data_IF_528432641684
#
_entry.id   IF_528432641684
#
_cell.length_a   1.000
_cell.length_b   1.000
_cell.length_c   1.000
_cell.angle_alpha   90.00
_cell.angle_beta   90.00
_cell.angle_gamma   90.00
#
_symmetry.space_group_name_H-M   'P 1'
#
loop_
_entity.id
_entity.type
_entity.pdbx_description
1 polymer ?
#
# COMPACT_ATOMS: atom_id res chain seq x y z
N UNK A 1 -30.67 -2.08 1.55
CA UNK A 1 -29.91 -0.93 1.94
C UNK A 1 -29.68 -0.07 0.83
N UNK A 2 -30.34 1.34 1.47
CA UNK A 2 -31.24 2.41 0.32
C UNK A 2 -29.96 2.93 -0.05
N UNK A 3 -30.32 3.24 -1.48
CA UNK A 3 -29.01 3.65 -2.17
C UNK A 3 -28.61 4.81 -1.93
N UNK A 4 -29.57 5.65 -0.69
CA UNK A 4 -29.28 7.01 -0.14
C UNK A 4 -27.71 6.62 0.75
N UNK A 5 -28.27 5.73 1.77
CA UNK A 5 -27.00 5.28 2.54
C UNK A 5 -25.57 4.62 2.28
N UNK A 6 -25.38 4.33 0.87
CA UNK A 6 -24.00 4.14 0.31
C UNK A 6 -23.67 5.22 0.18
N UNK A 7 -24.26 6.18 -0.97
CA UNK A 7 -23.97 7.59 -1.16
C UNK A 7 -23.26 8.48 0.02
N UNK A 8 -24.25 8.37 0.99
CA UNK A 8 -23.51 8.85 2.62
C UNK A 8 -22.49 8.29 2.94
N UNK A 9 -22.11 6.94 2.52
CA UNK A 9 -20.84 6.36 3.09
C UNK A 9 -19.81 6.67 2.49
N UNK A 10 -19.53 7.20 1.19
CA UNK A 10 -18.23 7.65 0.53
C UNK A 10 -18.36 8.77 0.60
N UNK A 11 -19.67 10.19 0.42
CA UNK A 11 -19.69 11.47 0.46
C UNK A 11 -19.41 11.89 1.66
N UNK A 12 -19.16 11.18 3.10
CA UNK A 12 -19.12 11.88 4.31
C UNK A 12 -17.44 11.69 4.27
N UNK A 13 -16.46 11.41 4.17
CA UNK A 13 -14.91 10.73 4.52
C UNK A 13 -14.48 11.56 3.17
N UNK A 14 -15.57 12.30 1.86
CA UNK A 14 -14.79 12.76 1.11
C UNK A 14 -14.85 14.72 1.86
N UNK A 15 -15.84 14.70 1.86
CA UNK A 15 -16.33 15.84 2.56
C UNK A 15 -15.69 16.60 3.82
N UNK A 16 -15.40 15.70 4.81
CA UNK A 16 -14.63 15.57 5.68
C UNK A 16 -12.62 15.70 5.53
N UNK A 17 -12.75 15.01 4.28
CA UNK A 17 -11.04 15.35 3.49
C UNK A 17 -10.87 16.34 3.16
N UNK A 18 -11.65 16.81 2.33
CA UNK A 18 -12.18 18.51 1.65
C UNK A 18 -12.29 19.75 2.49
N UNK A 19 -13.10 19.98 4.00
CA UNK A 19 -13.02 20.31 4.78
C UNK A 19 -11.61 20.40 5.40
N UNK A 20 -10.68 19.18 5.74
CA UNK A 20 -9.47 19.45 6.21
C UNK A 20 -8.35 20.26 5.59
N UNK A 21 -8.67 19.98 4.42
CA UNK A 21 -7.56 20.34 3.27
C UNK A 21 -7.99 21.84 3.48
N UNK A 22 -9.51 22.18 3.31
CA UNK A 22 -9.71 24.20 3.07
C UNK A 22 -9.21 24.83 4.73
N UNK A 23 -9.63 23.81 5.84
CA UNK A 23 -9.30 24.39 6.64
C UNK A 23 -7.37 24.21 7.14
N UNK A 24 -7.06 23.46 6.50
CA UNK A 24 -5.30 23.82 6.32
C UNK A 24 -4.81 24.63 5.60
N UNK A 25 -5.56 24.91 4.25
CA UNK A 25 -5.11 26.07 3.42
C UNK A 25 -5.39 27.35 4.03
N UNK A 26 -6.61 27.55 5.09
CA UNK A 26 -6.80 29.04 5.58
C UNK A 26 -5.89 29.34 7.18
N UNK A 27 -5.34 28.19 7.44
CA UNK A 27 -4.63 28.84 8.39
C UNK A 27 -2.75 28.66 8.47
N UNK A 28 -2.46 28.47 6.91
CA UNK A 28 -1.20 28.39 6.27
C UNK A 28 -0.79 29.81 5.96
N UNK A 29 0.11 30.95 6.55
CA UNK A 29 0.77 31.74 6.11
C UNK A 29 0.45 31.65 4.29
N UNK A 30 0.55 33.28 4.01
CA UNK A 30 0.63 33.21 2.47
C UNK A 30 2.21 33.23 2.13
N UNK A 31 3.30 33.52 3.30
CA UNK A 31 4.91 33.10 3.16
C UNK A 31 4.67 31.34 3.44
N UNK A 32 4.84 30.03 4.11
CA UNK A 32 4.85 29.31 4.19
C UNK A 32 4.13 28.45 2.52
N UNK A 33 2.99 29.03 2.32
CA UNK A 33 2.74 28.58 0.70
C UNK A 33 3.44 29.13 -0.33
N UNK A 34 4.13 30.69 -0.49
CA UNK A 34 5.41 30.67 -1.23
C UNK A 34 6.47 29.24 -0.97
N UNK A 35 6.61 29.65 0.03
CA UNK A 35 7.72 28.52 0.73
C UNK A 35 7.78 27.17 0.32
N UNK A 36 6.32 26.72 0.66
CA UNK A 36 5.83 25.14 -0.27
C UNK A 36 6.43 25.22 -1.46
N UNK A 37 6.38 25.80 -1.94
CA UNK A 37 6.03 26.35 -3.82
C UNK A 37 7.58 26.36 -4.02
N UNK A 38 8.98 27.29 -3.26
CA UNK A 38 10.23 27.08 -3.38
C UNK A 38 10.63 25.46 -3.12
N UNK A 39 10.22 25.10 -2.08
CA UNK A 39 11.12 23.86 -1.78
C UNK A 39 10.88 22.46 -2.96
N UNK A 40 9.23 22.86 -3.64
CA UNK A 40 8.91 21.71 -4.48
C UNK A 40 9.87 22.21 -5.63
N UNK A 41 10.19 23.32 -6.05
CA UNK A 41 10.83 23.93 -7.10
C UNK A 41 12.31 23.88 -6.90
N UNK A 42 12.55 23.94 -5.57
CA UNK A 42 14.19 23.52 -5.93
C UNK A 42 14.44 22.47 -4.70
N UNK A 43 13.94 21.66 -4.71
CA UNK A 43 14.06 19.63 -4.78
C UNK A 43 14.80 18.86 -5.41
N UNK A 44 15.69 18.50 -4.27
CA UNK A 44 16.45 17.80 -5.60
C UNK A 44 16.64 16.19 -6.47
N UNK A 45 16.07 16.33 -7.31
CA UNK A 45 15.35 15.40 -7.99
C UNK A 45 16.09 13.90 -8.15
N UNK A 46 17.68 14.12 -7.66
CA UNK A 46 18.17 12.63 -7.36
C UNK A 46 17.54 11.99 -6.25
N UNK A 47 17.42 12.72 -5.44
CA UNK A 47 16.89 12.04 -4.29
C UNK A 47 15.10 11.38 -4.77
N UNK A 48 14.48 11.89 -5.45
CA UNK A 48 13.42 11.78 -5.98
C UNK A 48 13.06 10.42 -6.69
N UNK A 49 14.44 10.48 -7.70
CA UNK A 49 14.29 9.61 -8.61
C UNK A 49 14.62 8.44 -7.81
N UNK A 50 15.69 8.54 -7.35
CA UNK A 50 16.17 7.54 -6.23
C UNK A 50 14.75 6.59 -5.46
N UNK A 51 14.06 7.48 -4.60
CA UNK A 51 13.02 7.28 -3.95
C UNK A 51 12.07 5.88 -4.69
N UNK A 52 11.92 6.48 -5.70
CA UNK A 52 10.57 6.00 -6.85
C UNK A 52 11.33 4.34 -7.50
N UNK A 53 12.85 4.91 -7.76
CA UNK A 53 13.30 3.27 -8.13
C UNK A 53 13.72 2.19 -7.00
N UNK A 54 13.63 2.71 -5.98
CA UNK A 54 13.84 2.17 -4.33
C UNK A 54 11.98 1.33 -4.01
N UNK A 55 10.78 2.21 -4.41
CA UNK A 55 9.79 1.92 -3.90
C UNK A 55 9.14 0.99 -5.15
N UNK A 56 9.68 0.86 -6.41
CA UNK A 56 9.45 0.39 -7.41
C UNK A 56 10.16 -0.95 -7.51
N UNK A 57 10.93 -1.38 -6.41
CA UNK A 57 12.33 -2.43 -6.40
C UNK A 57 11.87 -3.38 -4.98
N UNK A 58 10.73 -2.51 -4.28
CA UNK A 58 10.18 -2.86 -3.13
C UNK A 58 9.29 -3.93 -3.11
N UNK A 59 8.55 -3.09 -4.57
CA UNK A 59 7.29 -3.66 -4.70
C UNK A 59 7.43 -5.13 -5.62
N UNK A 60 8.78 -4.94 -7.02
CA UNK A 60 9.22 -6.17 -7.36
C UNK A 60 9.31 -7.59 -6.47
N UNK A 61 10.74 -6.68 -5.50
CA UNK A 61 10.89 -8.47 -4.10
C UNK A 61 9.33 -8.34 -3.56
N UNK A 62 8.77 -7.87 -3.30
CA UNK A 62 7.60 -8.33 -3.00
C UNK A 62 6.46 -9.35 -4.04
N UNK A 63 6.82 -9.06 -4.93
CA UNK A 63 5.84 -9.84 -6.05
C UNK A 63 6.79 -11.20 -6.23
N UNK A 64 8.11 -11.17 -6.23
CA UNK A 64 9.01 -12.10 -5.77
C UNK A 64 8.66 -13.20 -4.94
N UNK A 65 8.61 -12.77 -3.56
CA UNK A 65 8.39 -12.96 -2.21
C UNK A 65 6.97 -13.90 -2.24
N UNK A 66 5.89 -13.28 -2.81
CA UNK A 66 4.86 -13.88 -2.95
C UNK A 66 4.79 -14.92 -3.74
N UNK A 67 5.66 -15.35 -5.26
CA UNK A 67 5.81 -16.44 -5.73
C UNK A 67 6.48 -17.78 -5.16
N UNK A 68 7.17 -17.41 -3.86
CA UNK A 68 7.51 -18.23 -3.08
C UNK A 68 6.91 -19.13 -2.69
N UNK A 69 5.42 -18.50 -2.13
CA UNK A 69 4.85 -18.84 -1.13
C UNK A 69 3.66 -19.63 -1.94
N UNK A 70 3.36 -19.31 -3.29
CA UNK A 70 2.33 -20.53 -3.92
C UNK A 70 3.05 -21.42 -4.99
N UNK A 71 4.26 -20.89 -4.98
CA UNK A 71 5.21 -22.43 -6.00
C UNK A 71 4.99 -23.74 -4.81
N UNK A 72 5.41 -24.22 -3.64
CA UNK A 72 5.01 -25.15 -2.73
C UNK A 72 3.73 -25.19 -2.46
N UNK A 73 2.85 -24.89 -2.89
CA UNK A 73 1.22 -24.98 -3.30
C UNK A 73 0.85 -25.76 -4.32
N UNK A 74 2.03 -25.93 -5.70
CA UNK A 74 1.24 -26.59 -6.79
C UNK A 74 1.47 -25.33 -7.84
N UNK A 75 1.28 -23.83 -7.88
CA UNK A 75 1.20 -22.73 -8.57
C UNK A 75 2.44 -22.25 -9.09
N UNK A 76 2.63 -21.74 -10.53
CA UNK A 76 3.49 -20.88 -10.69
C UNK A 76 3.36 -19.99 -11.58
N UNK A 77 3.03 -19.02 -10.57
CA UNK A 77 2.38 -17.04 -11.10
C UNK A 77 3.96 -16.92 -11.83
N UNK A 78 2.98 -16.37 -12.78
CA UNK A 78 3.94 -15.60 -14.28
C UNK A 78 4.27 -14.44 -13.26
N UNK A 79 5.91 -14.22 -13.23
CA UNK A 79 6.06 -12.82 -12.14
C UNK A 79 5.72 -11.60 -12.90
N UNK A 80 5.69 -11.21 -14.13
CA UNK A 80 4.53 -9.98 -14.76
C UNK A 80 3.58 -10.08 -14.05
N UNK A 81 2.45 -11.29 -13.84
CA UNK A 81 1.25 -10.77 -13.30
C UNK A 81 1.30 -10.50 -11.96
N UNK A 82 2.03 -11.49 -11.14
CA UNK A 82 2.87 -11.05 -9.94
C UNK A 82 3.07 -9.62 -9.66
N UNK A 83 3.59 -8.54 -10.47
CA UNK A 83 4.20 -7.75 -10.15
C UNK A 83 2.67 -7.01 -10.85
N UNK A 84 2.25 -6.90 -11.66
CA UNK A 84 0.74 -6.32 -11.95
C UNK A 84 -0.16 -6.36 -10.20
N UNK A 85 -0.30 -7.98 -10.59
CA UNK A 85 -1.48 -8.07 -9.06
C UNK A 85 -1.04 -7.41 -7.72
N UNK A 86 0.03 -7.06 -8.16
CA UNK A 86 0.89 -6.30 -6.23
C UNK A 86 0.57 -4.81 -6.88
N UNK A 87 0.79 -4.22 -8.21
CA UNK A 87 0.43 -2.89 -8.55
C UNK A 87 -0.63 -2.39 -8.35
N UNK A 88 -1.58 -3.52 -8.61
CA UNK A 88 -2.82 -3.28 -8.85
C UNK A 88 -3.81 -2.90 -7.13
N UNK A 89 -3.26 -4.02 -6.89
CA UNK A 89 -3.48 -3.81 -5.41
C UNK A 89 -3.46 -2.48 -4.30
N UNK A 90 -2.23 -1.99 -4.83
CA UNK A 90 -1.67 -0.66 -4.33
C UNK A 90 -2.85 0.22 -4.94
N UNK A 91 -3.19 0.57 -6.24
CA UNK A 91 -3.70 1.66 -6.61
C UNK A 91 -5.05 1.61 -5.86
N UNK A 92 -5.59 0.53 -5.78
CA UNK A 92 -6.91 -0.05 -5.53
C UNK A 92 -6.90 0.62 -4.05
N UNK A 93 -5.74 0.60 -3.29
CA UNK A 93 -6.04 0.58 -1.84
C UNK A 93 -6.44 2.32 -1.44
N UNK A 94 -5.45 2.93 -2.64
CA UNK A 94 -5.74 4.30 -2.76
C UNK A 94 -7.27 4.87 -2.85
N UNK A 95 -8.02 3.93 -3.85
CA UNK A 95 -9.45 4.33 -3.52
C UNK A 95 -10.17 4.19 -2.35
N UNK A 96 -10.32 2.60 -2.21
CA UNK A 96 -10.97 1.77 -1.16
C UNK A 96 -9.95 1.06 -0.09
N UNK A 97 -9.27 1.63 1.04
CA UNK A 97 -8.81 0.43 1.97
C UNK A 97 -9.19 -0.75 1.86
N UNK A 98 -7.94 -1.26 1.68
CA UNK A 98 -8.07 -3.19 1.75
C UNK A 98 -8.81 -3.79 1.07
N UNK A 99 -9.22 -3.49 -0.07
CA UNK A 99 -9.85 -3.65 -1.49
C UNK A 99 -8.11 -4.48 -2.35
N UNK A 100 -7.27 -3.96 -2.00
CA UNK A 100 -5.85 -4.24 -2.65
C UNK A 100 -5.43 -5.59 -2.68
N UNK A 101 -5.65 -6.14 -1.25
CA UNK A 101 -5.59 -7.59 -1.28
C UNK A 101 -6.79 -8.59 -1.77
N UNK A 102 -7.84 -8.53 -2.17
CA UNK A 102 -8.90 -9.02 -2.55
C UNK A 102 -8.69 -9.14 -4.29
N UNK A 103 -8.10 -7.52 -4.59
CA UNK A 103 -8.03 -7.65 -6.05
C UNK A 103 -6.56 -7.99 -6.59
N UNK A 104 -5.88 -8.01 -5.75
CA UNK A 104 -4.12 -9.15 -5.91
C UNK A 104 -4.96 -10.86 -6.13
N UNK A 105 -5.92 -11.25 -5.27
CA UNK A 105 -6.11 -12.43 -5.34
C UNK A 105 -7.00 -12.88 -6.54
N UNK A 106 -7.80 -12.26 -6.87
CA UNK A 106 -8.52 -11.91 -8.00
C UNK A 106 -8.11 -11.72 -9.30
N UNK A 107 -7.21 -11.14 -9.46
CA UNK A 107 -5.95 -10.65 -10.75
C UNK A 107 -5.05 -11.97 -10.81
N UNK A 108 -4.50 -13.20 -9.83
CA UNK A 108 -4.35 -14.03 -10.04
C UNK A 108 -5.17 -15.16 -10.42
N UNK A 109 -6.51 -15.56 -9.96
CA UNK A 109 -7.75 -16.19 -10.03
C UNK A 109 -7.56 -16.00 -11.96
N UNK A 110 -7.59 -15.09 -11.94
CA UNK A 110 -8.11 -14.48 -13.59
C UNK A 110 -7.44 -14.73 -14.67
N UNK A 111 -5.81 -14.57 -14.08
CA UNK A 111 -4.81 -14.48 -15.48
C UNK A 111 -3.56 -16.06 -15.14
N UNK A 112 -3.72 -16.24 -14.09
CA UNK A 112 -2.77 -17.16 -13.30
C UNK A 112 -3.57 -18.61 -13.05
N UNK A 113 -4.76 -18.73 -13.09
CA UNK A 113 -5.87 -19.85 -12.59
C UNK A 113 -5.55 -20.28 -11.44
N UNK A 114 -5.03 -19.51 -10.24
CA UNK A 114 -4.82 -19.49 -9.28
C UNK A 114 -6.11 -19.34 -8.48
N UNK A 115 -6.51 -20.40 -7.75
CA UNK A 115 -8.40 -20.11 -7.00
C UNK A 115 -7.72 -19.12 -5.94
N UNK A 116 -8.95 -18.09 -6.12
CA UNK A 116 -8.77 -17.39 -5.24
C UNK A 116 -8.98 -16.80 -3.62
N UNK A 117 -9.52 -18.18 -3.16
CA UNK A 117 -8.94 -18.86 -1.66
C UNK A 117 -7.46 -19.39 -1.69
N UNK A 118 -6.64 -20.01 -2.50
CA UNK A 118 -5.88 -20.03 -2.40
C UNK A 118 -4.73 -18.85 -2.40
N UNK A 119 -4.78 -18.27 -3.40
CA UNK A 119 -4.07 -16.54 -3.57
C UNK A 119 -4.49 -15.74 -2.34
N UNK A 120 -5.98 -15.93 -1.47
CA UNK A 120 -6.08 -14.67 -0.73
C UNK A 120 -5.23 -15.27 0.90
N UNK A 121 -5.82 -16.48 0.78
CA UNK A 121 -5.41 -17.48 2.29
C UNK A 121 -3.65 -16.92 2.35
N UNK A 122 -2.69 -17.08 1.15
CA UNK A 122 -0.96 -16.70 0.82
C UNK A 122 -0.57 -15.25 1.28
N UNK A 123 -1.65 -14.02 0.91
CA UNK A 123 -1.57 -12.90 1.24
C UNK A 123 -1.54 -12.63 3.01
N UNK A 124 -3.17 -13.44 3.24
CA UNK A 124 -2.91 -13.84 4.93
C UNK A 124 -1.80 -14.04 5.31
N UNK A 125 -0.99 -14.58 4.52
CA UNK A 125 0.30 -15.56 5.33
C UNK A 125 1.32 -14.64 5.24
N UNK A 126 1.74 -13.89 3.94
CA UNK A 126 2.00 -12.57 4.40
C UNK A 126 2.36 -11.83 5.28
N UNK A 127 0.84 -11.48 5.63
CA UNK A 127 0.60 -10.56 6.47
C UNK A 127 0.87 -11.22 7.74
N UNK A 128 0.49 -11.97 8.26
CA UNK A 128 1.09 -12.97 9.95
C UNK A 128 2.53 -12.54 9.52
N UNK A 129 3.22 -13.40 8.48
CA UNK A 129 4.72 -13.24 8.48
C UNK A 129 5.56 -11.94 9.19
N UNK A 130 4.94 -10.73 7.79
CA UNK A 130 5.38 -9.56 8.25
C UNK A 130 5.05 -8.62 9.86
N UNK A 131 3.18 -9.21 10.44
CA UNK A 131 3.32 -8.87 11.77
C UNK A 131 4.60 -9.52 13.24
N UNK A 132 4.76 -10.97 12.18
CA UNK A 132 5.92 -11.54 13.49
C UNK A 132 6.96 -10.65 13.42
N UNK A 133 7.61 -10.33 12.22
CA UNK A 133 8.55 -9.79 11.97
C UNK A 133 8.65 -8.35 12.59
N UNK A 134 7.42 -7.47 12.27
CA UNK A 134 7.32 -6.13 13.14
C UNK A 134 7.58 -6.88 14.70
N UNK A 135 7.04 -7.54 15.27
CA UNK A 135 6.77 -7.85 16.74
C UNK A 135 8.23 -7.95 17.28
N UNK A 136 8.86 -8.60 16.30
CA UNK A 136 10.36 -9.26 16.79
C UNK A 136 11.31 -7.88 16.98
N UNK A 137 11.28 -6.98 15.95
CA UNK A 137 11.97 -5.92 15.95
C UNK A 137 11.12 -4.30 16.78
N UNK A 138 10.38 -5.15 17.49
CA UNK A 138 9.76 -3.77 18.09
C UNK A 138 10.14 -4.25 20.05
N UNK A 139 9.93 -5.66 20.10
CA UNK A 139 11.02 -6.10 20.93
C UNK A 139 12.14 -5.58 21.24
N UNK A 140 12.85 -5.81 20.16
CA UNK A 140 14.45 -5.72 20.76
C UNK A 140 15.15 -4.04 20.63
N UNK A 141 14.16 -3.39 19.90
CA UNK A 141 13.85 -2.01 19.91
C UNK A 141 14.09 -1.52 21.43
N UNK A 142 12.71 -2.11 22.15
CA UNK A 142 12.22 -1.43 23.70
C UNK A 142 13.67 -2.51 24.47
N UNK A 143 13.84 -3.69 24.48
CA UNK A 143 15.17 -4.41 25.04
C UNK A 143 16.33 -3.23 24.98
N UNK A 144 16.82 -2.73 23.90
CA UNK A 144 17.93 -2.10 23.43
C UNK A 144 17.62 -0.35 23.95
N UNK A 145 16.76 -0.21 24.33
CA UNK A 145 16.27 1.35 24.60
C UNK A 145 16.46 1.47 26.37
N UNK A 146 15.94 0.35 27.15
CA UNK A 146 15.91 0.19 28.44
C UNK A 146 17.74 -0.21 29.13
N UNK A 147 18.71 -0.24 27.95
CA UNK A 147 19.55 -0.39 28.38
C UNK A 147 20.72 1.08 28.37
N UNK A 148 19.78 1.94 27.66
CA UNK A 148 20.41 3.60 27.46
C UNK A 148 19.77 4.18 28.69
#
# INVERSE_FOLDING_TARGET
>A
MNKVTKILRYTIPLIIGLFFIYLSYLNTSHDDRINVIKYIQNADYHFIILSILLGLLSNISRAIRWGYLLIPIGYNPRLTNSILAVLIGYLSNLGIPRSGEILRASVMDRYDKIPFKTGFGTVIAERLVDLLILSIFLVVSLVLQFDL
#
